data_IF_417539384402
#
_entry.id   IF_417539384402
#
_cell.length_a   1.000
_cell.length_b   1.000
_cell.length_c   1.000
_cell.angle_alpha   90.00
_cell.angle_beta   90.00
_cell.angle_gamma   90.00
#
_symmetry.space_group_name_H-M   'P 1'
#
loop_
_entity.id
_entity.type
_entity.pdbx_description
1 polymer ?
#
# COMPACT_ATOMS: atom_id res chain seq x y z
N UNK A 1 46.92 6.89 34.34
CA UNK A 1 45.66 7.89 33.10
C UNK A 1 44.78 6.83 32.89
N UNK A 2 43.45 7.23 33.65
CA UNK A 2 42.37 6.49 33.19
C UNK A 2 41.68 7.94 32.36
N UNK A 3 41.27 7.96 31.64
CA UNK A 3 40.12 8.59 30.51
C UNK A 3 38.79 7.98 30.54
N UNK A 4 38.05 9.07 31.42
CA UNK A 4 36.69 8.64 31.83
C UNK A 4 35.59 8.71 29.86
N UNK A 5 35.22 7.43 29.42
CA UNK A 5 34.57 7.61 28.59
C UNK A 5 33.54 8.12 29.36
N UNK A 6 32.99 9.40 28.23
CA UNK A 6 31.76 9.90 28.58
C UNK A 6 30.22 9.36 28.00
N UNK A 7 29.84 8.59 28.77
CA UNK A 7 28.57 8.24 28.82
C UNK A 7 27.54 9.64 28.45
N UNK A 8 27.44 9.77 27.01
CA UNK A 8 26.56 10.76 26.23
C UNK A 8 25.57 10.07 25.93
N UNK A 9 24.28 10.13 27.34
CA UNK A 9 22.84 9.89 27.56
C UNK A 9 22.46 10.42 26.03
N UNK A 10 21.74 9.74 24.98
CA UNK A 10 20.93 10.54 24.06
C UNK A 10 20.44 10.82 23.84
N UNK A 11 20.30 12.57 24.22
CA UNK A 11 19.12 12.92 24.63
C UNK A 11 19.28 13.54 22.87
N UNK A 12 17.84 12.22 22.39
CA UNK A 12 17.35 12.90 20.71
C UNK A 12 16.68 14.46 21.00
N UNK A 13 16.97 14.94 20.16
CA UNK A 13 16.03 16.58 20.04
C UNK A 13 14.63 16.84 19.86
N UNK A 14 13.99 16.68 20.58
CA UNK A 14 12.46 17.02 20.34
C UNK A 14 12.51 17.18 19.02
N UNK A 15 11.19 16.50 17.72
CA UNK A 15 11.06 16.56 16.92
C UNK A 15 10.18 17.89 16.53
N UNK A 16 10.85 19.18 15.84
CA UNK A 16 10.30 20.42 15.18
C UNK A 16 8.92 19.76 14.23
N UNK A 17 8.06 20.59 14.68
CA UNK A 17 6.67 20.30 13.58
C UNK A 17 7.55 20.77 12.27
N UNK A 18 7.13 20.06 11.05
CA UNK A 18 7.67 20.07 9.84
C UNK A 18 6.70 21.31 9.03
N UNK A 19 7.37 22.49 9.03
CA UNK A 19 6.12 23.24 8.12
C UNK A 19 5.53 23.06 6.82
N UNK A 20 4.41 23.00 6.83
CA UNK A 20 3.63 22.39 5.37
C UNK A 20 3.27 23.76 4.83
N UNK A 21 4.12 24.32 3.84
CA UNK A 21 3.67 25.75 2.97
C UNK A 21 2.02 25.11 2.73
N UNK A 22 0.98 25.73 3.56
CA UNK A 22 -0.55 25.91 3.16
C UNK A 22 -1.28 26.51 2.02
N UNK A 23 -0.61 27.65 1.44
CA UNK A 23 -0.45 28.85 0.90
C UNK A 23 -0.63 28.16 -0.74
N UNK A 24 -2.30 28.30 -0.41
CA UNK A 24 -3.31 27.73 -1.70
C UNK A 24 -3.95 29.25 -2.32
N UNK A 25 -3.38 30.20 -2.05
CA UNK A 25 -4.40 31.53 -2.25
C UNK A 25 -3.98 32.13 -3.49
N UNK A 26 -2.58 32.21 -3.80
CA UNK A 26 -1.78 32.91 -4.70
C UNK A 26 -2.15 32.08 -6.18
N UNK A 27 -2.20 31.49 -6.69
CA UNK A 27 -1.66 30.69 -8.02
C UNK A 27 -2.64 30.61 -8.96
N UNK A 28 -3.03 31.17 -9.89
CA UNK A 28 -4.45 30.79 -10.56
C UNK A 28 -4.98 29.08 -11.40
N UNK A 29 -3.95 28.47 -11.30
CA UNK A 29 -3.94 27.06 -11.06
C UNK A 29 -3.26 26.20 -10.51
N UNK A 30 -3.48 26.35 -9.13
CA UNK A 30 -3.50 25.19 -8.17
C UNK A 30 -4.50 24.49 -8.12
N UNK A 31 -4.00 23.12 -8.76
CA UNK A 31 -4.47 21.58 -8.75
C UNK A 31 -4.41 21.50 -7.36
N UNK A 32 -6.04 20.98 -6.87
CA UNK A 32 -6.30 21.51 -5.31
C UNK A 32 -6.04 19.71 -4.52
N UNK A 33 -5.18 19.61 -3.99
CA UNK A 33 -5.13 18.31 -3.49
C UNK A 33 -6.10 17.69 -2.58
N UNK A 34 -6.49 16.36 -2.94
CA UNK A 34 -7.91 16.45 -2.60
C UNK A 34 -7.42 15.84 -0.74
N UNK A 35 -8.61 16.14 0.13
CA UNK A 35 -8.44 15.66 1.52
C UNK A 35 -8.26 14.10 1.72
N UNK A 36 -6.73 13.36 2.16
CA UNK A 36 -6.90 12.16 2.48
C UNK A 36 -7.34 11.96 3.88
N UNK A 37 -8.39 11.23 3.63
CA UNK A 37 -8.96 10.77 4.92
C UNK A 37 -7.94 9.73 6.22
N UNK A 38 -8.20 10.44 7.31
CA UNK A 38 -7.58 9.97 8.47
C UNK A 38 -7.98 8.97 9.21
N UNK A 39 -7.28 7.91 9.43
CA UNK A 39 -7.56 6.60 10.24
C UNK A 39 -7.06 6.78 11.75
N UNK A 40 -8.11 7.01 12.45
CA UNK A 40 -7.56 7.06 14.12
C UNK A 40 -7.88 5.83 14.95
N UNK A 41 -8.91 4.48 14.17
CA UNK A 41 -9.28 3.89 15.43
C UNK A 41 -8.97 2.15 14.99
N UNK A 42 -8.91 0.87 15.30
CA UNK A 42 -8.93 -0.22 14.28
C UNK A 42 -10.19 0.08 13.54
N UNK A 43 -11.14 0.03 14.00
CA UNK A 43 -12.18 -0.48 13.68
C UNK A 43 -12.45 0.17 11.98
N UNK A 44 -11.88 1.54 11.76
CA UNK A 44 -12.27 2.43 10.25
C UNK A 44 -10.45 2.03 9.71
N UNK A 45 -9.92 1.13 10.12
CA UNK A 45 -8.77 0.57 9.44
C UNK A 45 -9.37 -1.01 9.41
N UNK A 46 -10.00 -1.37 9.55
CA UNK A 46 -10.81 -2.61 9.35
C UNK A 46 -11.61 -2.23 8.24
N UNK A 47 -12.39 -1.13 8.42
CA UNK A 47 -13.59 -0.97 7.52
C UNK A 47 -12.71 -0.47 5.61
N UNK A 48 -11.67 0.15 6.19
CA UNK A 48 -10.96 0.57 4.94
C UNK A 48 -10.46 -0.74 3.89
N UNK A 49 -10.41 -1.73 4.54
CA UNK A 49 -9.75 -3.10 4.05
C UNK A 49 -8.52 -2.58 3.47
N UNK A 50 -7.65 -2.32 4.20
CA UNK A 50 -6.41 -2.25 3.55
C UNK A 50 -5.70 -2.79 3.69
N UNK A 51 -4.87 -3.84 3.28
CA UNK A 51 -3.88 -5.01 2.98
C UNK A 51 -4.86 -6.16 3.03
N UNK A 52 -6.01 -6.47 2.70
CA UNK A 52 -6.83 -7.29 2.29
C UNK A 52 -7.83 -7.27 1.04
N UNK A 53 -8.28 -8.42 0.69
CA UNK A 53 -8.11 -9.78 1.40
C UNK A 53 -6.86 -10.24 1.19
N UNK A 54 -6.32 -11.31 1.70
CA UNK A 54 -4.95 -12.09 1.29
C UNK A 54 -5.22 -12.17 -0.12
N UNK A 55 -3.98 -12.53 -0.98
CA UNK A 55 -2.97 -12.65 -0.17
C UNK A 55 -2.13 -11.24 0.33
N UNK A 56 -2.78 -10.32 0.47
CA UNK A 56 -1.90 -9.07 0.88
C UNK A 56 -1.37 -8.94 2.06
N UNK A 57 -0.19 -7.88 1.94
CA UNK A 57 0.79 -8.27 2.96
C UNK A 57 0.84 -6.78 4.06
N UNK A 58 -0.29 -5.79 3.77
CA UNK A 58 -0.51 -4.42 3.82
C UNK A 58 -0.68 -4.22 5.64
N UNK A 59 -1.40 -5.44 6.05
CA UNK A 59 -1.92 -5.53 7.50
C UNK A 59 -0.13 -6.11 8.04
N UNK A 60 0.66 -6.50 7.66
CA UNK A 60 1.64 -7.36 8.36
C UNK A 60 2.61 -6.44 8.01
N UNK A 61 2.73 -5.76 7.18
CA UNK A 61 3.65 -4.76 6.74
C UNK A 61 3.19 -3.22 7.90
N UNK A 62 2.36 -2.83 8.15
CA UNK A 62 1.35 -2.18 8.65
C UNK A 62 2.08 -2.04 10.44
N UNK A 63 2.05 -3.31 10.75
CA UNK A 63 2.35 -4.50 12.19
C UNK A 63 3.86 -4.43 12.35
N UNK A 64 4.39 -4.89 11.22
CA UNK A 64 6.27 -4.31 11.24
C UNK A 64 6.39 -2.84 11.64
N UNK A 65 5.82 -1.79 10.65
CA UNK A 65 6.00 -0.44 10.92
C UNK A 65 5.99 0.06 12.96
N UNK A 66 4.52 0.01 12.93
CA UNK A 66 4.22 0.73 13.90
C UNK A 66 5.36 -0.21 15.61
N UNK A 67 5.54 -1.31 14.97
CA UNK A 67 6.25 -2.35 15.96
C UNK A 67 7.68 -2.42 16.14
N UNK A 68 8.59 -2.10 15.07
CA UNK A 68 9.93 -2.57 14.67
C UNK A 68 10.10 -1.17 14.13
N UNK A 69 10.04 -0.49 13.37
CA UNK A 69 10.22 0.76 12.42
C UNK A 69 10.10 1.97 13.46
N UNK A 70 8.86 2.02 14.36
CA UNK A 70 8.36 3.29 14.46
C UNK A 70 9.10 3.27 16.32
N UNK A 71 10.16 4.15 17.08
CA UNK A 71 9.83 4.40 18.05
C UNK A 71 9.05 5.81 18.75
N UNK A 72 8.36 5.55 19.46
CA UNK A 72 7.35 6.09 19.63
C UNK A 72 7.87 6.59 20.97
N UNK A 73 7.84 8.25 21.43
CA UNK A 73 8.18 8.86 22.67
C UNK A 73 7.71 10.04 23.02
N UNK A 74 6.76 10.14 24.08
CA UNK A 74 6.65 11.66 24.06
C UNK A 74 5.44 12.47 23.55
N UNK A 75 4.92 11.33 22.47
CA UNK A 75 3.83 12.03 21.54
C UNK A 75 4.52 12.10 19.85
N UNK A 76 5.72 11.46 20.10
CA UNK A 76 6.58 11.87 18.84
C UNK A 76 6.76 10.64 18.50
N UNK A 77 6.65 10.42 17.14
CA UNK A 77 7.44 9.15 15.92
C UNK A 77 8.85 9.60 15.30
N UNK A 78 9.73 8.76 15.44
CA UNK A 78 10.56 8.95 15.43
C UNK A 78 11.41 7.05 14.44
N UNK A 79 11.96 7.55 13.26
CA UNK A 79 12.20 6.20 12.94
C UNK A 79 13.22 5.06 13.61
N UNK A 80 13.45 3.98 13.47
CA UNK A 80 14.82 3.51 13.87
C UNK A 80 16.21 3.13 12.63
N UNK A 81 15.74 3.56 11.93
CA UNK A 81 16.51 3.61 10.87
C UNK A 81 16.23 4.79 9.51
N UNK A 82 17.13 5.80 8.72
CA UNK A 82 16.75 6.73 7.44
C UNK A 82 15.89 5.52 6.66
N UNK A 83 15.22 6.59 6.26
CA UNK A 83 14.85 5.34 4.60
C UNK A 83 15.51 5.77 3.32
N UNK A 84 16.82 6.89 3.42
CA UNK A 84 17.11 7.62 1.95
C UNK A 84 18.04 6.30 2.05
N UNK A 85 18.60 5.42 3.13
CA UNK A 85 19.32 4.54 3.29
C UNK A 85 19.04 2.77 2.66
N UNK A 86 17.65 2.93 1.84
CA UNK A 86 16.80 2.09 1.12
C UNK A 86 17.09 0.24 2.36
N UNK A 87 16.90 0.53 2.88
CA UNK A 87 16.86 -0.89 4.00
C UNK A 87 15.64 -1.21 4.12
N UNK A 88 14.99 -2.47 4.20
CA UNK A 88 13.67 -2.76 4.02
C UNK A 88 12.91 -2.55 3.08
N UNK A 89 13.71 -1.93 1.94
CA UNK A 89 12.64 -1.93 0.08
C UNK A 89 12.40 -0.17 0.11
N UNK A 90 12.88 0.27 1.29
CA UNK A 90 12.14 2.02 1.77
C UNK A 90 13.59 2.42 0.01
N UNK A 91 12.18 3.01 -0.22
CA UNK A 91 12.75 4.62 -1.55
C UNK A 91 12.12 5.63 -1.69
N UNK A 92 12.67 7.32 -2.21
CA UNK A 92 12.10 7.69 -2.51
C UNK A 92 11.13 7.91 -3.01
N UNK A 93 9.69 8.36 -2.73
CA UNK A 93 7.99 8.45 -3.57
C UNK A 93 8.19 9.98 -3.83
N UNK A 94 7.89 10.22 -4.57
CA UNK A 94 7.83 11.46 -5.79
C UNK A 94 6.31 11.93 -5.58
N UNK A 95 5.71 12.66 -4.74
CA UNK A 95 3.89 12.85 -4.59
C UNK A 95 4.16 13.70 -6.21
N UNK A 96 4.46 13.41 -6.86
CA UNK A 96 3.68 14.37 -8.49
C UNK A 96 2.53 14.26 -8.93
N UNK A 97 2.21 14.80 -9.74
CA UNK A 97 0.98 14.64 -10.45
C UNK A 97 1.36 13.95 -11.49
N UNK A 98 0.71 13.12 -12.11
CA UNK A 98 0.85 11.99 -13.16
C UNK A 98 -0.10 12.83 -14.36
N UNK A 99 0.19 12.49 -15.70
CA UNK A 99 -0.36 12.79 -17.00
C UNK A 99 -1.68 12.54 -16.58
N UNK A 100 -2.04 11.41 -16.05
CA UNK A 100 -3.92 11.24 -16.38
C UNK A 100 -4.53 11.26 -14.98
N UNK A 101 -3.85 12.19 -14.11
CA UNK A 101 -4.27 13.14 -13.03
C UNK A 101 -4.62 14.02 -12.82
N UNK A 102 -5.24 15.01 -11.74
CA UNK A 102 -5.04 16.34 -11.87
C UNK A 102 -5.20 17.20 -10.63
N UNK A 103 -4.39 16.08 -9.47
CA UNK A 103 -3.87 16.40 -8.34
C UNK A 103 -2.71 15.39 -7.96
N UNK A 104 -1.95 15.53 -7.01
CA UNK A 104 -1.28 14.79 -6.19
C UNK A 104 -1.44 13.56 -5.44
N UNK A 105 -1.28 12.30 -5.51
CA UNK A 105 -2.02 11.59 -4.70
C UNK A 105 -1.78 12.21 -2.73
N UNK A 106 -0.72 12.71 -2.65
CA UNK A 106 -1.21 13.34 -1.43
C UNK A 106 -0.89 14.74 -1.07
N UNK A 107 -1.34 15.11 0.25
CA UNK A 107 -1.97 17.05 0.30
C UNK A 107 -0.84 17.71 0.26
N UNK A 108 0.17 17.20 0.33
CA UNK A 108 1.82 18.06 0.74
C UNK A 108 2.66 17.79 -0.33
N UNK A 109 3.17 18.91 -1.56
CA UNK A 109 4.11 18.93 -2.70
C UNK A 109 5.77 19.29 -1.27
N UNK A 110 6.35 19.06 -2.36
CA UNK A 110 7.81 19.29 -1.60
C UNK A 110 8.40 19.04 -0.45
N UNK A 111 7.56 17.66 -0.05
CA UNK A 111 7.83 17.21 1.59
C UNK A 111 8.86 15.79 0.96
N UNK A 112 9.60 15.51 2.18
CA UNK A 112 10.48 14.36 1.78
C UNK A 112 9.43 13.29 2.17
N UNK A 113 9.34 12.49 1.32
CA UNK A 113 8.40 11.15 1.20
C UNK A 113 8.95 9.71 0.85
N UNK A 114 9.06 9.26 1.33
CA UNK A 114 9.66 7.73 1.54
C UNK A 114 9.15 6.71 1.40
N UNK A 115 8.70 5.98 0.59
CA UNK A 115 7.75 4.41 0.49
C UNK A 115 8.37 3.05 0.95
N UNK A 116 7.61 2.07 1.39
CA UNK A 116 7.72 0.95 1.71
C UNK A 116 6.92 -0.05 1.25
N UNK A 117 6.85 -0.92 1.09
CA UNK A 117 6.20 -2.32 0.86
C UNK A 117 6.37 -3.06 -0.36
N UNK A 118 7.19 -2.38 -1.44
CA UNK A 118 7.41 -3.56 -2.70
C UNK A 118 8.03 -4.36 -2.36
N UNK A 119 7.47 -5.66 -2.60
CA UNK A 119 8.18 -7.08 -2.23
C UNK A 119 9.75 -7.46 -3.34
N UNK A 120 9.59 -6.46 -4.78
CA UNK A 120 10.52 -6.89 -5.42
C UNK A 120 11.64 -5.72 -4.51
N UNK A 121 11.41 -5.31 -4.25
CA UNK A 121 12.87 -3.98 -3.72
C UNK A 121 13.93 -5.26 -3.09
N UNK A 122 15.33 -4.29 -3.61
CA UNK A 122 16.50 -5.63 -3.03
C UNK A 122 16.22 -5.86 -1.78
N UNK A 123 16.07 -4.63 -0.96
CA UNK A 123 16.37 -4.77 0.29
C UNK A 123 14.92 -5.00 1.04
N UNK A 124 14.48 -5.18 0.50
CA UNK A 124 13.01 -6.00 1.07
C UNK A 124 12.86 -7.60 1.68
N UNK A 125 14.12 -7.54 1.42
CA UNK A 125 14.20 -9.85 1.89
C UNK A 125 14.74 -9.01 3.69
N UNK A 126 14.73 -7.92 3.42
CA UNK A 126 15.75 -7.27 5.39
C UNK A 126 13.73 -7.40 6.02
N UNK A 127 12.83 -7.00 5.46
CA UNK A 127 11.81 -7.14 5.83
C UNK A 127 11.35 -9.06 6.54
N UNK A 128 11.03 -9.10 7.42
CA UNK A 128 10.53 -10.07 8.33
C UNK A 128 9.57 -10.60 7.50
N UNK A 129 9.70 -12.25 7.89
CA UNK A 129 9.37 -12.94 6.79
C UNK A 129 7.36 -13.50 7.29
N UNK A 130 6.94 -13.19 8.35
CA UNK A 130 5.72 -12.72 8.00
C UNK A 130 5.23 -11.37 7.30
N UNK A 131 6.00 -10.53 7.10
CA UNK A 131 5.31 -9.63 6.03
C UNK A 131 5.44 -10.17 4.86
N UNK A 132 6.38 -10.81 4.55
CA UNK A 132 6.37 -11.65 2.92
C UNK A 132 6.01 -13.02 2.89
N UNK A 133 5.65 -13.64 3.73
CA UNK A 133 5.25 -14.81 3.46
C UNK A 133 4.62 -15.42 2.02
N UNK A 134 3.55 -14.29 2.54
CA UNK A 134 2.54 -14.66 0.94
C UNK A 134 2.69 -13.90 -0.07
N UNK A 135 3.87 -13.25 -0.28
CA UNK A 135 3.94 -12.88 -1.58
C UNK A 135 4.83 -14.15 -3.17
N UNK A 136 3.90 -13.69 -3.84
CA UNK A 136 3.66 -15.37 -4.93
C UNK A 136 4.78 -14.97 -5.64
N UNK A 137 5.34 -13.74 -6.44
CA UNK A 137 6.17 -13.26 -7.10
C UNK A 137 5.63 -13.38 -8.27
N UNK A 138 4.42 -13.42 -8.30
CA UNK A 138 3.20 -12.96 -9.31
C UNK A 138 2.87 -11.97 -9.95
N UNK A 139 2.27 -11.70 -10.89
CA UNK A 139 1.39 -10.24 -11.51
C UNK A 139 -0.29 -10.61 -10.48
N UNK A 140 0.14 -10.66 -9.21
CA UNK A 140 -1.69 -10.80 -8.22
C UNK A 140 -1.49 -9.76 -6.91
N UNK A 141 -2.20 -9.55 -6.54
CA UNK A 141 -2.69 -8.36 -5.09
C UNK A 141 -1.45 -8.98 -4.35
N UNK A 142 -0.81 -9.34 -4.35
CA UNK A 142 0.21 -9.92 -2.85
C UNK A 142 1.12 -8.72 -2.94
N UNK A 143 1.75 -8.45 -3.72
CA UNK A 143 2.24 -6.85 -3.44
C UNK A 143 2.05 -5.62 -3.65
N UNK A 144 0.61 -4.91 -3.68
CA UNK A 144 0.16 -4.31 -4.29
C UNK A 144 -0.07 -3.28 -2.48
N UNK A 145 0.41 -3.64 -1.41
CA UNK A 145 0.36 -2.40 -0.24
C UNK A 145 1.59 -2.06 -0.11
N UNK A 146 1.68 -0.58 0.50
CA UNK A 146 2.91 0.31 0.98
C UNK A 146 2.23 0.90 1.92
N UNK A 147 3.15 1.41 2.37
CA UNK A 147 3.18 2.62 3.24
C UNK A 147 4.22 3.78 3.16
N UNK A 148 3.56 5.29 2.44
CA UNK A 148 4.31 6.29 2.45
C UNK A 148 4.43 6.98 3.82
N UNK A 149 5.74 7.23 3.99
CA UNK A 149 6.13 8.43 5.71
C UNK A 149 6.46 9.58 5.07
N UNK A 150 6.51 11.03 5.43
CA UNK A 150 6.87 12.09 5.85
C UNK A 150 7.99 12.36 7.15
N UNK A 151 9.15 12.39 6.66
CA UNK A 151 10.72 12.58 7.53
C UNK A 151 10.85 13.55 7.36
N UNK A 152 12.21 14.04 8.58
CA UNK A 152 12.77 14.82 8.83
C UNK A 152 13.83 14.36 8.40
N UNK A 153 15.46 15.58 8.55
CA UNK A 153 16.41 14.33 8.55
C UNK A 153 16.99 14.58 9.88
N UNK A 154 16.53 14.85 11.12
CA UNK A 154 16.10 14.39 12.84
C UNK A 154 15.50 13.00 12.80
N UNK A 155 15.13 12.42 11.60
CA UNK A 155 14.09 10.99 11.55
C UNK A 155 12.90 11.14 12.17
N UNK A 156 12.39 12.53 12.10
CA UNK A 156 11.16 12.72 13.17
C UNK A 156 9.96 11.99 11.84
N UNK A 157 9.19 11.00 12.12
CA UNK A 157 8.11 10.71 11.34
C UNK A 157 6.54 11.30 11.70
N UNK A 158 6.50 12.84 10.52
CA UNK A 158 5.61 13.41 10.65
C UNK A 158 4.17 12.94 10.12
N UNK A 159 4.29 12.13 8.97
CA UNK A 159 3.19 11.76 8.55
C UNK A 159 3.07 10.21 8.06
N UNK A 160 2.12 9.70 8.50
CA UNK A 160 2.24 8.16 7.79
C UNK A 160 1.10 8.25 6.95
N UNK A 161 0.86 7.43 5.73
CA UNK A 161 -0.12 6.86 5.06
C UNK A 161 -0.04 5.53 4.38
N UNK A 162 -0.84 4.86 4.20
CA UNK A 162 -0.66 3.58 3.72
C UNK A 162 -1.73 4.18 2.83
N UNK A 163 -1.30 3.12 1.24
CA UNK A 163 -2.45 2.94 0.05
C UNK A 163 -1.72 1.88 -0.54
N UNK A 164 -2.45 1.67 -2.02
CA UNK A 164 -2.43 0.32 -2.68
C UNK A 164 -2.17 0.74 -4.03
N UNK A 165 -1.42 -0.36 -4.89
CA UNK A 165 -1.36 0.12 -6.37
C UNK A 165 -2.87 -0.34 -6.64
N UNK A 166 -3.51 0.18 -7.66
CA UNK A 166 -4.75 -0.42 -8.73
C UNK A 166 -4.80 -0.68 -9.81
N UNK A 167 -3.07 -0.71 -10.12
CA UNK A 167 -2.77 -0.94 -11.23
C UNK A 167 -0.87 -1.05 -11.09
N UNK A 168 -0.40 -1.75 -12.05
CA UNK A 168 1.41 -1.77 -12.21
C UNK A 168 1.88 -0.64 -11.97
N UNK A 169 1.09 0.29 -12.10
CA UNK A 169 1.93 1.77 -12.31
C UNK A 169 1.15 2.65 -11.03
N UNK A 170 0.27 2.71 -11.35
CA UNK A 170 -0.85 3.59 -10.27
C UNK A 170 -1.25 3.38 -9.13
N UNK A 171 -1.44 4.47 -8.14
CA UNK A 171 -1.64 4.10 -7.04
C UNK A 171 -3.32 4.40 -6.73
N UNK A 172 -4.13 3.47 -6.03
CA UNK A 172 -5.39 4.24 -5.39
C UNK A 172 -5.61 5.48 -4.93
N UNK A 173 -6.21 6.19 -5.42
CA UNK A 173 -6.67 7.48 -4.42
C UNK A 173 -7.61 6.98 -2.95
N UNK A 174 -8.60 6.31 -4.40
CA UNK A 174 -9.89 5.69 -2.89
C UNK A 174 -9.52 4.88 -1.69
N UNK A 175 -8.42 4.29 -1.94
CA UNK A 175 -7.35 3.41 -0.87
C UNK A 175 -6.49 4.00 -0.41
N UNK A 176 -6.50 5.55 -0.50
CA UNK A 176 -5.21 5.94 0.44
C UNK A 176 -5.62 6.71 1.47
N UNK A 177 -5.16 6.48 2.78
CA UNK A 177 -5.55 6.67 4.05
C UNK A 177 -4.31 7.35 4.80
N UNK A 178 -4.25 8.33 5.56
CA UNK A 178 -3.55 8.79 6.86
C UNK A 178 -3.73 7.39 8.16
N UNK A 179 -2.75 7.43 8.61
CA UNK A 179 -2.50 6.48 9.90
C UNK A 179 -2.48 7.76 10.86
N UNK A 180 -2.97 7.89 11.96
CA UNK A 180 -3.05 8.77 12.95
C UNK A 180 -2.06 8.17 13.85
N UNK A 181 -0.98 9.02 14.40
CA UNK A 181 0.12 8.24 15.55
C UNK A 181 -0.61 7.92 16.32
N UNK A 182 -2.02 7.72 17.32
CA UNK A 182 -2.77 7.21 18.07
C UNK A 182 -2.92 6.02 17.79
N UNK A 183 -3.65 5.48 16.18
CA UNK A 183 -3.55 4.70 15.90
C UNK A 183 -2.23 3.53 15.46
N UNK A 184 -1.18 4.29 14.98
CA UNK A 184 0.41 3.51 15.06
C UNK A 184 0.57 3.29 16.70
N UNK A 185 0.25 4.29 17.32
CA UNK A 185 0.46 3.55 19.18
C UNK A 185 0.09 2.62 19.36
N UNK A 186 -1.60 2.71 19.22
CA UNK A 186 -2.88 1.23 19.07
C UNK A 186 -2.08 -0.19 18.53
N UNK A 187 -1.30 0.31 17.18
CA UNK A 187 -1.38 -1.04 17.00
C UNK A 187 0.27 -1.61 17.49
N UNK A 188 1.06 -0.72 17.85
CA UNK A 188 2.68 -0.92 18.71
C UNK A 188 1.92 -1.64 19.89
N UNK A 189 0.88 -1.88 20.58
CA UNK A 189 0.74 -2.46 21.61
C UNK A 189 -0.15 -3.60 21.76
N UNK A 190 -0.07 -4.03 20.71
CA UNK A 190 -0.80 -5.33 20.07
C UNK A 190 0.77 -6.30 19.68
N UNK A 191 -0.20 -8.08 20.17
CA UNK A 191 1.07 -8.59 19.52
C UNK A 191 0.46 -8.75 17.86
N UNK A 192 1.11 -9.60 17.09
CA UNK A 192 0.55 -9.89 15.32
C UNK A 192 -0.46 -10.60 15.21
N UNK A 193 -0.61 -11.82 16.16
CA UNK A 193 -1.98 -12.15 16.45
C UNK A 193 -3.39 -12.05 16.34
N UNK A 194 -3.33 -10.65 17.70
CA UNK A 194 -4.38 -9.76 18.52
C UNK A 194 -4.68 -8.64 16.82
N UNK A 195 -3.70 -7.98 16.48
CA UNK A 195 -4.00 -7.71 15.39
C UNK A 195 -4.54 -7.80 14.32
N UNK A 196 -3.95 -8.80 13.86
CA UNK A 196 -4.83 -9.55 13.01
C UNK A 196 -6.11 -9.90 13.05
N UNK A 197 -6.58 -10.94 13.76
CA UNK A 197 -7.64 -10.94 14.41
C UNK A 197 -8.66 -9.87 14.45
N UNK A 198 -8.16 -8.57 15.48
CA UNK A 198 -9.42 -7.58 15.26
C UNK A 198 -9.79 -6.81 13.63
N UNK A 199 -8.64 -7.48 12.79
CA UNK A 199 -8.73 -6.35 11.54
C UNK A 199 -9.68 -8.18 10.59
N UNK A 200 -9.93 -9.28 11.27
CA UNK A 200 -10.64 -10.38 10.78
C UNK A 200 -12.01 -10.80 11.15
N UNK A 201 -12.48 -9.45 12.66
CA UNK A 201 -13.83 -9.77 12.81
C UNK A 201 -15.09 -9.32 12.08
N UNK A 202 -15.03 -8.90 10.68
CA UNK A 202 -15.54 -8.54 9.89
C UNK A 202 -16.14 -9.57 8.86
N UNK A 203 -14.95 -10.16 8.66
CA UNK A 203 -15.02 -11.76 7.80
C UNK A 203 -15.67 -13.01 9.36
N UNK A 204 -15.26 -12.88 10.31
CA UNK A 204 -16.09 -13.83 11.43
C UNK A 204 -17.28 -13.63 11.42
N UNK A 205 -17.84 -12.43 11.41
CA UNK A 205 -18.78 -11.90 11.58
C UNK A 205 -20.30 -12.38 10.15
N UNK A 206 -19.21 -11.99 9.04
CA UNK A 206 -20.19 -12.50 7.73
C UNK A 206 -20.57 -13.59 7.50
N UNK A 207 -19.36 -14.72 8.07
CA UNK A 207 -18.78 -16.03 8.49
C UNK A 207 -20.37 -16.88 9.23
N UNK A 208 -20.47 -16.13 10.24
CA UNK A 208 -21.75 -16.73 11.54
C UNK A 208 -23.02 -16.07 10.84
N UNK A 209 -23.21 -14.81 10.41
CA UNK A 209 -24.41 -14.35 9.34
C UNK A 209 -24.62 -15.76 8.93
N UNK A 210 -23.87 -15.99 8.11
CA UNK A 210 -24.39 -16.83 6.91
C UNK A 210 -24.83 -18.01 7.06
N UNK A 211 -24.22 -18.35 8.39
CA UNK A 211 -24.19 -20.00 8.91
C UNK A 211 -25.66 -19.98 9.81
N UNK A 212 -25.82 -18.73 10.08
CA UNK A 212 -27.66 -18.52 11.01
C UNK A 212 -28.62 -18.29 9.69
N UNK A 213 -28.23 -18.39 8.82
CA UNK A 213 -29.61 -18.08 7.47
C UNK A 213 -29.52 -19.49 7.07
N UNK A 214 -29.00 -20.38 7.08
CA UNK A 214 -29.63 -21.97 6.62
C UNK A 214 -30.74 -22.39 6.89
N UNK A 215 -31.39 -22.21 8.10
CA UNK A 215 -32.64 -22.93 8.82
C UNK A 215 -33.57 -22.50 8.01
N UNK A 216 -33.80 -21.90 6.67
CA UNK A 216 -35.19 -21.52 6.31
C UNK A 216 -35.14 -22.53 4.91
N UNK A 217 -36.20 -23.31 4.96
CA UNK A 217 -36.57 -24.28 4.06
C UNK A 217 -36.48 -23.85 2.83
N UNK A 218 -35.41 -23.80 1.70
CA UNK A 218 -35.61 -23.05 0.47
C UNK A 218 -36.51 -23.78 -0.84
N UNK A 219 -37.19 -23.91 -0.50
CA UNK A 219 -38.57 -24.13 -1.70
C UNK A 219 -37.64 -23.03 -2.76
N UNK A 220 -36.66 -23.96 -3.97
CA UNK A 220 -36.34 -23.50 -4.83
C UNK A 220 -37.56 -22.74 -6.16
N UNK A 221 -37.33 -21.46 -6.42
CA UNK A 221 -37.60 -21.46 -7.89
C UNK A 221 -36.97 -21.97 -9.27
N UNK A 222 -37.15 -22.47 -9.66
CA UNK A 222 -35.94 -22.65 -10.97
C UNK A 222 -35.88 -21.43 -11.32
N UNK A 223 -34.71 -20.94 -11.40
CA UNK A 223 -33.60 -19.87 -12.10
C UNK A 223 -32.60 -20.70 -13.67
N UNK A 224 -32.97 -20.24 -14.54
CA UNK A 224 -31.97 -20.47 -16.03
C UNK A 224 -30.60 -19.88 -15.29
N UNK A 225 -29.62 -20.52 -15.87
CA UNK A 225 -28.28 -20.28 -16.06
C UNK A 225 -28.23 -19.24 -16.87
N UNK A 226 -28.05 -17.93 -16.46
CA UNK A 226 -27.45 -17.50 -17.53
C UNK A 226 -25.85 -16.98 -17.83
N UNK A 227 -25.55 -17.68 -18.99
CA UNK A 227 -24.64 -17.95 -19.36
C UNK A 227 -23.17 -16.89 -19.21
N UNK A 228 -22.18 -16.97 -18.72
CA UNK A 228 -21.36 -15.92 -18.11
C UNK A 228 -20.01 -16.39 -19.06
N UNK A 229 -20.28 -17.03 -19.28
CA UNK A 229 -18.82 -17.79 -20.19
C UNK A 229 -18.35 -17.58 -21.42
N UNK A 230 -18.99 -17.04 -22.35
CA UNK A 230 -18.91 -16.37 -23.68
C UNK A 230 -18.27 -15.37 -24.17
N UNK A 231 -18.83 -14.38 -23.14
CA UNK A 231 -17.69 -13.22 -23.24
C UNK A 231 -16.24 -12.84 -23.00
N UNK A 232 -15.72 -14.07 -22.24
CA UNK A 232 -14.23 -14.20 -22.34
C UNK A 232 -13.96 -15.00 -23.58
N UNK A 233 -14.79 -16.01 -23.69
CA UNK A 233 -14.19 -17.01 -24.89
C UNK A 233 -14.18 -15.73 -26.29
N UNK A 234 -14.99 -14.98 -26.61
CA UNK A 234 -15.03 -14.29 -27.51
C UNK A 234 -14.00 -13.66 -28.13
N UNK A 235 -13.55 -12.79 -25.97
CA UNK A 235 -12.12 -11.78 -26.23
C UNK A 235 -11.09 -12.80 -26.12
N UNK A 236 -10.88 -13.79 -26.52
CA UNK A 236 -9.85 -14.54 -26.47
C UNK A 236 -9.36 -15.28 -27.75
N UNK A 237 -10.48 -15.52 -28.75
CA UNK A 237 -11.00 -15.68 -30.31
C UNK A 237 -10.26 -14.44 -30.89
N UNK A 238 -10.80 -13.34 -30.04
CA UNK A 238 -10.82 -11.93 -31.31
C UNK A 238 -8.95 -11.65 -31.18
N UNK A 239 -8.75 -11.89 -29.71
CA UNK A 239 -7.17 -11.90 -29.91
C UNK A 239 -6.77 -12.53 -30.56
N UNK A 240 -6.96 -14.01 -30.51
CA UNK A 240 -5.97 -14.85 -31.21
C UNK A 240 -6.27 -14.66 -33.00
N UNK A 241 -7.35 -13.98 -33.48
CA UNK A 241 -7.53 -14.20 -34.75
C UNK A 241 -6.75 -12.53 -34.69
N UNK A 242 -6.56 -11.41 -34.72
CA UNK A 242 -5.88 -9.82 -34.70
C UNK A 242 -4.32 -10.38 -34.24
N UNK A 243 -4.14 -11.08 -33.44
CA UNK A 243 -2.48 -11.91 -33.42
C UNK A 243 -1.98 -12.84 -35.14
N UNK A 244 -2.95 -13.54 -35.42
CA UNK A 244 -2.77 -13.83 -36.83
C UNK A 244 -2.51 -13.10 -37.76
N UNK A 245 -3.78 -12.05 -37.93
CA UNK A 245 -3.68 -11.27 -38.97
C UNK A 245 -2.48 -10.01 -38.90
N UNK A 246 -1.93 -10.01 -37.53
CA UNK A 246 -0.24 -8.97 -37.72
C UNK A 246 0.67 -9.96 -38.00
N UNK A 247 0.61 -11.36 -37.74
CA UNK A 247 1.71 -11.99 -38.14
C UNK A 247 1.53 -12.48 -39.72
N UNK A 248 0.45 -12.67 -40.26
CA UNK A 248 0.38 -13.24 -41.97
C UNK A 248 0.76 -11.84 -42.78
N UNK A 249 0.04 -10.38 -42.33
CA UNK A 249 0.71 -8.72 -42.60
C UNK A 249 1.74 -9.05 -42.41
N UNK A 250 2.74 -9.44 -41.23
CA UNK A 250 3.81 -9.04 -41.43
C UNK A 250 4.86 -9.94 -42.33
N UNK A 251 4.48 -11.39 -42.59
CA UNK A 251 4.96 -12.12 -43.72
C UNK A 251 4.57 -11.71 -44.72
N UNK A 252 3.52 -11.04 -45.71
CA UNK A 252 3.38 -10.85 -46.62
C UNK A 252 4.12 -9.18 -47.07
N UNK A 253 4.15 -8.27 -46.11
CA UNK A 253 4.73 -7.04 -46.48
C UNK A 253 6.31 -7.24 -45.67
N UNK A 254 6.85 -7.72 -44.99
CA UNK A 254 8.21 -8.09 -44.47
C UNK A 254 8.78 -9.20 -45.04
N UNK A 255 8.76 -8.92 -46.58
CA UNK A 255 10.02 -10.67 -46.94
C UNK A 255 11.51 -10.96 -46.20
N UNK A 256 12.09 -9.68 -45.58
CA UNK A 256 12.97 -9.87 -44.94
C UNK A 256 13.24 -10.78 -44.14
N UNK A 257 11.98 -10.93 -43.52
CA UNK A 257 12.08 -11.70 -42.22
C UNK A 257 11.70 -12.79 -42.72
N UNK A 258 12.08 -13.70 -44.08
CA UNK A 258 11.45 -14.93 -44.15
C UNK A 258 12.97 -15.86 -44.05
N UNK A 259 13.96 -15.06 -44.20
CA UNK A 259 15.70 -15.65 -43.47
C UNK A 259 15.82 -16.35 -41.89
N UNK A 260 14.61 -16.17 -40.90
CA UNK A 260 15.04 -15.70 -39.70
C UNK A 260 13.76 -16.87 -38.95
N UNK A 261 13.17 -17.88 -39.27
CA UNK A 261 12.53 -18.72 -38.90
C UNK A 261 12.32 -20.03 -39.80
#
# INVERSE_FOLDING_TARGET
>A
MSGEFRDSCNIQQPCQKMVYNTDTTTLPHAYHAMPVQTLNELSQLRKSNFGRPKPRHGLQLLFWFAHDFVRSQSNQMSATSHPRWGEFGFHQFYNRIDDDDTSPLLPHQNVNYYEVGNLNEGTASHLPKYVREQYTGRQDHSNTDRIIIAIDSDWCIHRVYVTQHSDPMNFSRDHTYRISQGLVNIISRLNLTEFLSEMGKRELRYALQSDSRSDVHYTSPIHRPTESSDECMHMCLCLFVFIVAIVAVMVIFFPSLRKAI
#
